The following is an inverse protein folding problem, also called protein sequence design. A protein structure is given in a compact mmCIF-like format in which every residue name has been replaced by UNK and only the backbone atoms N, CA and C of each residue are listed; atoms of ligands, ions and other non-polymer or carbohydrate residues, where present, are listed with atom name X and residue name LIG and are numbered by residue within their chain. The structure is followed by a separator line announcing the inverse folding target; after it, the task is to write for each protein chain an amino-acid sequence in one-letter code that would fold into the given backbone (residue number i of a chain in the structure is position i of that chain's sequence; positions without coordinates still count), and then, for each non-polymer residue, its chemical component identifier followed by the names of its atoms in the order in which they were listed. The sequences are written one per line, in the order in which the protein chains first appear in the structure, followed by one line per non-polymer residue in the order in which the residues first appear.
data_IF_990369205185
#
_entry.id   IF_990369205185
#
_cell.length_a   1.000
_cell.length_b   1.000
_cell.length_c   1.000
_cell.angle_alpha   90.00
_cell.angle_beta   90.00
_cell.angle_gamma   90.00
#
_symmetry.space_group_name_H-M   'P 1'
#
loop_
_entity.id
_entity.type
_entity.pdbx_description
1 polymer ?
#
# COMPACT_ATOMS: atom_id res chain seq x y z
N UNK A 1 41.23 -38.75 66.61
CA UNK A 1 40.75 -37.84 66.50
C UNK A 1 40.60 -36.75 65.00
N UNK A 2 39.89 -36.29 63.43
CA UNK A 2 40.28 -35.47 63.02
C UNK A 2 40.92 -35.60 61.50
N UNK A 3 40.87 -35.65 60.80
CA UNK A 3 41.15 -34.61 59.60
C UNK A 3 42.21 -35.78 58.20
N UNK A 4 41.22 -35.43 57.14
CA UNK A 4 41.47 -35.26 55.54
C UNK A 4 40.78 -35.76 54.57
N UNK A 5 39.73 -35.47 55.30
CA UNK A 5 38.55 -35.85 53.94
C UNK A 5 38.67 -34.45 52.63
N UNK A 6 39.60 -35.02 52.02
CA UNK A 6 39.23 -34.01 50.79
C UNK A 6 39.55 -35.24 50.03
N UNK A 7 39.21 -36.35 49.17
CA UNK A 7 39.05 -36.58 47.87
C UNK A 7 38.36 -35.87 46.73
N UNK A 8 38.25 -34.62 46.46
CA UNK A 8 37.72 -33.82 45.41
C UNK A 8 37.15 -34.59 44.21
N UNK A 9 35.75 -35.04 43.95
CA UNK A 9 35.45 -35.55 43.01
C UNK A 9 35.65 -34.42 41.72
N UNK A 10 36.39 -34.76 41.05
CA UNK A 10 37.26 -33.32 39.72
C UNK A 10 35.51 -33.49 38.50
N UNK A 11 35.32 -32.53 38.57
CA UNK A 11 34.15 -31.97 37.49
C UNK A 11 34.55 -32.26 35.92
N UNK A 12 34.95 -33.77 35.79
CA UNK A 12 34.90 -33.74 34.69
C UNK A 12 34.20 -35.64 34.25
N UNK A 13 33.65 -36.24 35.28
CA UNK A 13 33.06 -37.61 35.10
C UNK A 13 31.58 -37.51 34.52
N UNK A 14 31.24 -36.32 34.01
CA UNK A 14 29.28 -37.08 33.59
C UNK A 14 29.92 -36.72 32.03
N UNK A 15 29.53 -37.70 31.39
CA UNK A 15 29.66 -38.41 30.22
C UNK A 15 28.82 -37.18 29.20
N UNK A 16 29.18 -36.97 27.84
CA UNK A 16 28.39 -36.60 26.24
C UNK A 16 26.49 -37.05 26.64
N UNK A 17 25.98 -35.82 26.94
CA UNK A 17 24.73 -35.91 26.48
C UNK A 17 24.84 -34.51 24.95
N UNK A 18 24.46 -35.39 24.11
CA UNK A 18 24.65 -34.41 22.70
C UNK A 18 23.03 -33.44 23.34
N UNK A 19 23.40 -32.42 22.90
CA UNK A 19 22.37 -30.66 23.22
C UNK A 19 21.08 -31.54 22.06
N UNK A 20 20.25 -31.26 22.80
CA UNK A 20 18.83 -31.83 22.08
C UNK A 20 18.59 -30.38 21.47
N UNK A 21 18.77 -30.37 19.86
CA UNK A 21 18.60 -29.50 18.95
C UNK A 21 17.30 -28.39 19.11
N UNK A 22 17.67 -27.64 19.80
CA UNK A 22 16.56 -26.09 19.86
C UNK A 22 16.08 -25.65 18.91
N UNK A 23 15.11 -26.25 19.11
CA UNK A 23 13.80 -25.73 17.92
C UNK A 23 13.50 -23.81 18.42
N UNK A 24 14.25 -23.59 17.77
CA UNK A 24 13.83 -21.80 17.27
C UNK A 24 12.44 -21.63 17.46
N UNK A 25 12.28 -20.75 18.32
CA UNK A 25 10.57 -20.69 17.73
C UNK A 25 10.23 -19.78 16.38
N UNK A 26 8.97 -20.27 15.72
CA UNK A 26 8.95 -19.65 14.22
C UNK A 26 9.20 -18.17 14.11
N UNK A 27 9.75 -17.70 13.78
CA UNK A 27 9.53 -15.98 13.77
C UNK A 27 8.16 -15.69 13.29
N UNK A 28 7.63 -15.34 13.87
CA UNK A 28 6.31 -14.95 13.44
C UNK A 28 6.54 -13.87 12.49
N UNK A 29 5.99 -14.65 10.49
CA UNK A 29 5.80 -13.69 9.46
C UNK A 29 5.37 -12.03 10.04
N UNK A 30 6.14 -11.14 9.77
CA UNK A 30 5.18 -9.68 10.21
C UNK A 30 4.34 -9.69 8.98
N UNK A 31 2.78 -9.35 9.72
CA UNK A 31 1.78 -9.42 8.26
C UNK A 31 1.98 -8.64 7.21
N UNK A 32 1.80 -9.65 6.16
CA UNK A 32 1.76 -8.70 4.69
C UNK A 32 1.47 -7.51 4.92
N UNK A 33 1.79 -6.40 4.88
CA UNK A 33 1.39 -4.72 5.12
C UNK A 33 0.62 -4.78 3.06
N UNK A 34 -0.98 -4.34 2.98
CA UNK A 34 -1.52 -4.07 2.23
C UNK A 34 -0.55 -3.34 0.96
N UNK A 35 -0.40 -3.79 0.10
CA UNK A 35 0.55 -3.04 -1.06
C UNK A 35 -0.22 -2.26 -2.03
N UNK A 36 0.90 -0.94 -1.91
CA UNK A 36 -0.16 0.42 -2.15
C UNK A 36 0.20 0.35 -3.88
N UNK A 37 -0.60 0.80 -4.31
CA UNK A 37 -1.45 0.78 -6.31
C UNK A 37 -1.74 2.45 -6.01
N UNK A 38 -0.22 3.16 -7.54
CA UNK A 38 -0.93 3.88 -8.26
C UNK A 38 -2.17 3.51 -9.04
N UNK A 39 -3.40 4.77 -8.90
CA UNK A 39 -4.62 4.62 -9.46
C UNK A 39 -4.60 6.43 -9.83
N UNK A 40 -5.29 6.03 -11.52
CA UNK A 40 -5.78 7.70 -11.83
C UNK A 40 -7.39 7.46 -12.07
N UNK A 41 -8.12 8.31 -12.09
CA UNK A 41 -9.72 8.40 -12.05
C UNK A 41 -9.99 9.50 -13.11
N UNK A 42 -10.91 9.62 -13.66
CA UNK A 42 -11.75 10.59 -14.75
C UNK A 42 -12.49 11.57 -13.85
N UNK A 43 -11.90 12.58 -13.54
CA UNK A 43 -12.48 14.17 -13.03
C UNK A 43 -14.58 13.94 -13.30
N UNK A 44 -14.64 13.53 -14.81
CA UNK A 44 -16.36 13.86 -14.96
C UNK A 44 -17.12 12.70 -14.45
N UNK A 45 -16.56 11.21 -14.85
CA UNK A 45 -17.25 10.00 -15.00
C UNK A 45 -16.43 9.07 -13.52
N UNK A 46 -15.21 9.70 -13.13
CA UNK A 46 -15.35 8.86 -11.85
C UNK A 46 -14.17 7.13 -12.27
N UNK A 47 -14.58 7.13 -13.42
CA UNK A 47 -13.76 5.73 -14.15
C UNK A 47 -12.10 5.53 -14.23
N UNK A 48 -11.92 4.68 -13.21
CA UNK A 48 -10.30 4.25 -13.58
C UNK A 48 -9.59 4.34 -14.56
N UNK A 49 -8.87 5.12 -14.98
CA UNK A 49 -7.81 4.96 -16.04
C UNK A 49 -6.71 4.27 -16.04
N UNK A 50 -6.92 2.68 -17.01
CA UNK A 50 -5.91 1.87 -17.23
C UNK A 50 -4.31 2.48 -17.04
N UNK A 51 -3.55 1.87 -16.44
CA UNK A 51 -1.73 2.41 -16.26
C UNK A 51 -1.53 2.34 -18.31
N UNK A 52 -2.25 1.98 -19.10
CA UNK A 52 -1.51 2.17 -20.34
C UNK A 52 -2.47 3.41 -21.06
N UNK A 53 -3.31 4.50 -20.54
CA UNK A 53 -4.10 4.91 -21.23
C UNK A 53 -3.38 6.34 -21.25
N UNK A 54 -3.29 7.29 -22.38
CA UNK A 54 -2.54 7.91 -22.86
C UNK A 54 -3.34 9.43 -21.98
N UNK A 55 -2.17 10.10 -21.26
CA UNK A 55 -2.50 10.99 -20.19
C UNK A 55 -3.11 12.47 -21.54
N UNK A 56 -2.95 12.21 -22.65
CA UNK A 56 -2.93 13.27 -23.95
C UNK A 56 -4.79 12.90 -25.09
N UNK A 57 -5.02 11.59 -24.64
CA UNK A 57 -6.01 10.69 -24.98
C UNK A 57 -7.60 11.24 -24.29
N UNK A 58 -8.82 10.40 -24.55
CA UNK A 58 -9.96 10.65 -23.97
C UNK A 58 -10.24 9.46 -23.29
N UNK A 59 -11.17 10.09 -21.98
CA UNK A 59 -11.70 8.82 -21.22
C UNK A 59 -12.49 7.55 -21.94
N UNK A 60 -12.14 6.40 -21.66
CA UNK A 60 -13.20 5.12 -22.33
C UNK A 60 -14.37 5.39 -21.47
N UNK A 61 -14.95 5.62 -20.84
CA UNK A 61 -15.87 5.67 -19.59
C UNK A 61 -16.98 6.91 -20.54
N UNK A 62 -16.69 7.61 -21.11
CA UNK A 62 -17.22 9.63 -20.70
C UNK A 62 -16.76 9.94 -22.08
N UNK A 63 -15.51 9.66 -22.85
CA UNK A 63 -15.21 10.45 -23.75
C UNK A 63 -14.56 11.92 -23.76
N UNK A 64 -14.68 11.70 -22.11
CA UNK A 64 -14.27 13.49 -21.67
C UNK A 64 -12.37 13.20 -21.92
N UNK A 65 -11.87 14.77 -22.23
CA UNK A 65 -10.60 15.18 -22.53
C UNK A 65 -9.73 15.01 -21.13
N UNK A 66 -8.77 13.73 -21.56
CA UNK A 66 -8.00 13.41 -20.11
C UNK A 66 -6.58 14.73 -20.06
N UNK A 67 -6.52 15.44 -20.85
CA UNK A 67 -5.50 17.07 -21.00
C UNK A 67 -6.13 17.63 -20.66
N UNK A 68 -6.90 18.05 -19.44
CA UNK A 68 -7.40 19.10 -18.96
C UNK A 68 -7.07 19.37 -17.61
N UNK A 69 -7.62 20.77 -17.16
CA UNK A 69 -7.04 21.50 -16.14
C UNK A 69 -7.93 20.41 -15.05
N UNK A 70 -9.08 20.27 -14.95
CA UNK A 70 -9.50 19.20 -13.62
C UNK A 70 -8.69 18.28 -13.64
N UNK A 71 -8.31 17.51 -14.76
CA UNK A 71 -7.89 16.43 -14.08
C UNK A 71 -6.01 16.38 -14.02
N UNK A 72 -5.78 18.08 -13.51
CA UNK A 72 -4.51 17.89 -13.52
C UNK A 72 -3.73 17.90 -12.28
N UNK A 73 -2.49 17.52 -11.56
CA UNK A 73 -2.69 17.60 -10.22
C UNK A 73 -2.06 18.97 -9.71
N UNK A 74 -1.63 19.91 -10.24
CA UNK A 74 -2.03 21.25 -9.97
C UNK A 74 -2.70 22.32 -9.77
N UNK A 75 -3.61 21.55 -10.26
CA UNK A 75 -5.06 22.91 -10.47
C UNK A 75 -5.27 22.92 -8.97
N UNK A 76 -5.93 24.06 -8.66
CA UNK A 76 -6.32 24.44 -7.09
C UNK A 76 -6.88 25.76 -7.25
N UNK A 77 -8.22 25.30 -7.41
CA UNK A 77 -9.62 26.87 -7.10
C UNK A 77 -9.02 27.44 -6.73
N UNK A 78 -8.21 27.86 -5.73
CA UNK A 78 -8.12 28.96 -4.59
C UNK A 78 -6.87 29.75 -5.01
N UNK A 79 -5.76 29.39 -6.34
CA UNK A 79 -4.82 30.02 -6.54
C UNK A 79 -5.16 31.23 -7.72
N UNK A 80 -4.27 31.70 -8.39
CA UNK A 80 -4.51 33.02 -9.24
C UNK A 80 -4.60 31.63 -10.39
N UNK A 81 -5.84 32.43 -11.35
CA UNK A 81 -6.56 31.36 -12.36
C UNK A 81 -6.48 29.66 -12.42
N UNK A 82 -6.72 29.07 -11.12
CA UNK A 82 -6.93 28.28 -10.52
C UNK A 82 -5.71 26.99 -10.80
N UNK A 83 -4.76 27.52 -10.88
CA UNK A 83 -3.63 26.87 -10.83
C UNK A 83 -2.10 27.04 -10.21
N UNK A 84 -1.59 26.06 -9.41
CA UNK A 84 -0.30 26.67 -8.47
C UNK A 84 0.71 26.70 -9.29
N UNK A 85 0.97 26.68 -10.44
CA UNK A 85 2.13 26.91 -11.23
C UNK A 85 1.78 28.07 -11.82
N UNK A 86 2.60 29.51 -12.42
CA UNK A 86 2.65 30.39 -13.05
C UNK A 86 1.79 30.25 -14.33
N UNK A 87 1.03 30.72 -14.68
CA UNK A 87 0.45 30.40 -15.90
C UNK A 87 -0.06 32.13 -16.30
N UNK A 88 0.57 32.02 -18.25
CA UNK A 88 0.11 33.51 -18.67
C UNK A 88 -1.40 34.07 -18.61
N UNK A 89 -2.49 33.11 -19.12
CA UNK A 89 -3.78 33.15 -19.34
C UNK A 89 -3.89 32.40 -18.47
N UNK A 90 -5.65 32.48 -18.45
CA UNK A 90 -6.51 32.23 -17.65
C UNK A 90 -7.31 31.19 -18.91
N UNK A 91 -7.47 29.63 -18.67
CA UNK A 91 -8.13 29.22 -19.13
C UNK A 91 -9.49 29.43 -18.99
N UNK A 92 -10.72 29.64 -20.06
CA UNK A 92 -12.19 29.61 -19.35
C UNK A 92 -12.61 28.30 -18.97
N UNK A 93 -12.51 27.84 -19.64
CA UNK A 93 -13.13 25.81 -20.18
C UNK A 93 -11.97 24.83 -19.38
N UNK A 94 -12.40 24.77 -17.97
CA UNK A 94 -10.87 23.46 -17.34
C UNK A 94 -11.62 22.24 -17.62
N UNK A 95 -12.61 22.08 -18.49
CA UNK A 95 -12.55 20.54 -18.87
C UNK A 95 -12.60 20.35 -19.88
N UNK A 96 -12.21 21.62 -20.95
CA UNK A 96 -11.79 21.41 -22.23
C UNK A 96 -10.47 20.90 -22.72
N UNK A 97 -10.05 19.63 -23.51
CA UNK A 97 -8.31 20.29 -23.67
C UNK A 97 -7.56 20.79 -23.89
N UNK A 98 -6.62 21.16 -23.09
CA UNK A 98 -5.61 22.21 -23.50
C UNK A 98 -4.18 21.95 -23.62
N UNK A 99 -3.31 22.99 -24.04
CA UNK A 99 -1.89 22.73 -24.22
C UNK A 99 -1.29 22.99 -23.43
N UNK A 100 -1.46 22.87 -22.41
CA UNK A 100 -0.51 23.54 -21.24
C UNK A 100 0.52 22.49 -20.86
N UNK A 101 1.95 23.12 -20.88
CA UNK A 101 3.44 22.68 -21.37
C UNK A 101 3.28 22.08 -19.62
N UNK A 102 2.82 22.26 -18.71
CA UNK A 102 3.31 21.78 -17.16
C UNK A 102 2.35 21.30 -16.81
N UNK A 103 1.23 20.43 -17.55
CA UNK A 103 0.39 19.66 -17.25
C UNK A 103 0.60 18.34 -16.86
N UNK A 104 0.49 17.55 -15.70
CA UNK A 104 0.97 16.51 -14.86
C UNK A 104 -0.48 15.93 -14.39
N UNK A 105 -1.12 14.59 -15.21
CA UNK A 105 -2.24 13.99 -14.75
C UNK A 105 -2.46 13.44 -13.15
N UNK A 106 -3.26 14.05 -12.09
CA UNK A 106 -3.35 13.40 -11.28
C UNK A 106 -3.50 11.71 -10.72
N UNK A 107 -2.48 11.31 -10.23
CA UNK A 107 -2.27 10.08 -9.92
C UNK A 107 -2.56 10.27 -8.53
N UNK A 108 -3.81 9.01 -8.09
CA UNK A 108 -3.81 9.04 -6.41
C UNK A 108 -2.74 7.81 -6.07
N UNK A 109 -2.52 7.51 -4.53
CA UNK A 109 -1.71 6.05 -4.12
C UNK A 109 -3.04 5.68 -3.35
N UNK A 110 -3.67 4.25 -3.39
CA UNK A 110 -4.33 3.63 -2.97
C UNK A 110 -3.80 2.48 -2.28
N UNK A 111 -4.30 2.02 -1.44
CA UNK A 111 -3.60 0.88 -0.73
C UNK A 111 -4.42 -0.73 -0.77
N UNK A 112 -3.66 -1.12 -1.12
CA UNK A 112 -4.63 -2.39 -1.56
C UNK A 112 -5.04 -3.29 -0.75
N UNK A 113 -6.64 -3.74 -0.25
CA UNK A 113 -6.45 -4.38 0.83
C UNK A 113 -6.38 -6.03 -0.13
N UNK A 114 -5.82 -6.75 0.78
CA UNK A 114 -6.09 -8.24 0.05
C UNK A 114 -7.40 -8.45 -0.36
N UNK A 115 -7.60 -8.49 -2.10
CA UNK A 115 -8.17 -9.32 -2.14
C UNK A 115 -8.46 -10.61 -2.70
N UNK A 116 -7.83 -11.18 -0.94
CA UNK A 116 -7.79 -12.68 -1.11
C UNK A 116 -9.10 -13.36 -0.62
N UNK A 117 -10.26 -13.11 -1.25
CA UNK A 117 -11.52 -13.97 -0.93
C UNK A 117 -11.52 -13.92 0.58
N UNK A 118 -12.58 -13.41 1.28
CA UNK A 118 -12.84 -13.80 2.51
C UNK A 118 -14.22 -14.24 1.18
N UNK A 119 -14.83 -15.44 0.98
CA UNK A 119 -16.11 -15.75 1.00
C UNK A 119 -16.98 -15.37 1.95
N UNK A 120 -18.27 -14.58 1.67
CA UNK A 120 -19.17 -14.71 2.63
C UNK A 120 -19.02 -15.73 4.10
N UNK A 121 -18.68 -16.68 4.02
CA UNK A 121 -18.93 -17.84 4.37
C UNK A 121 -17.76 -17.68 5.73
N UNK A 122 -16.86 -17.42 5.02
CA UNK A 122 -15.33 -17.28 6.12
C UNK A 122 -15.25 -15.64 6.89
N UNK A 123 -16.29 -14.37 5.99
CA UNK A 123 -16.28 -13.60 6.93
C UNK A 123 -17.54 -13.76 8.33
N UNK A 124 -18.23 -14.71 8.18
CA UNK A 124 -19.51 -14.92 9.39
C UNK A 124 -18.30 -16.09 10.30
N UNK A 125 -17.72 -16.67 9.87
CA UNK A 125 -16.62 -17.89 10.60
C UNK A 125 -15.96 -16.85 11.38
N UNK A 126 -15.28 -16.02 10.46
CA UNK A 126 -14.49 -15.00 11.51
C UNK A 126 -14.61 -14.36 12.90
N UNK A 127 -16.05 -13.95 12.26
CA UNK A 127 -16.27 -13.29 13.42
C UNK A 127 -16.71 -14.03 14.26
N UNK A 128 -17.47 -15.69 14.26
CA UNK A 128 -17.76 -15.99 15.18
C UNK A 128 -16.86 -16.99 16.07
N UNK A 129 -15.84 -16.86 15.51
CA UNK A 129 -14.68 -17.22 16.27
C UNK A 129 -13.71 -16.50 17.00
N UNK A 130 -14.29 -15.22 16.53
CA UNK A 130 -13.69 -13.69 18.00
C UNK A 130 -14.46 -13.97 18.94
N UNK A 131 -16.04 -14.20 19.35
CA UNK A 131 -17.20 -14.32 20.05
C UNK A 131 -17.06 -16.00 20.38
N UNK A 132 -16.24 -17.27 20.01
CA UNK A 132 -15.93 -18.52 20.59
C UNK A 132 -17.56 -19.16 20.85
N UNK A 133 -18.51 -19.14 19.26
CA UNK A 133 -20.08 -19.33 19.13
C UNK A 133 -20.04 -20.77 18.44
#
# INVERSE_FOLDING_TARGET
MEDRQYRQRGYKDDARKTPAKRQEPSVSRPPATPGSRSVARCSDCGALLPAATDPLGQCPGCSAELHSCKQCTHFDPGHRFECTQPISERLPDKRARNACPSFSLRVTVERGTPSGATRPEDARRAFDNLFKK
#
